data_IF_879895066512
#
_entry.id   IF_879895066512
#
_cell.length_a   1.000
_cell.length_b   1.000
_cell.length_c   1.000
_cell.angle_alpha   90.00
_cell.angle_beta   90.00
_cell.angle_gamma   90.00
#
_symmetry.space_group_name_H-M   'P 1'
#
loop_
_entity.id
_entity.type
_entity.pdbx_description
1 polymer ?
#
# COMPACT_ATOMS: atom_id res chain seq x y z
N UNK A 1 -16.24 -6.26 -18.99
CA UNK A 1 -15.10 -6.72 -18.34
C UNK A 1 -15.29 -5.99 -16.85
N UNK A 2 -15.27 -7.06 -15.71
CA UNK A 2 -15.20 -5.98 -14.43
C UNK A 2 -14.27 -5.15 -14.02
N UNK A 3 -12.88 -4.86 -14.96
CA UNK A 3 -12.32 -3.67 -15.27
C UNK A 3 -13.25 -2.89 -15.52
N UNK A 4 -13.85 -2.63 -16.30
CA UNK A 4 -14.60 -1.65 -16.58
C UNK A 4 -15.40 -0.66 -15.93
N UNK A 5 -15.99 -1.82 -15.11
CA UNK A 5 -16.57 -1.63 -13.92
C UNK A 5 -16.28 -0.44 -13.01
N UNK A 6 -14.88 -1.01 -12.52
CA UNK A 6 -13.78 -0.25 -11.69
C UNK A 6 -13.22 0.81 -12.45
N UNK A 7 -13.29 1.21 -13.76
CA UNK A 7 -13.35 2.10 -14.70
C UNK A 7 -14.43 3.50 -14.48
N UNK A 8 -14.85 3.13 -14.31
CA UNK A 8 -16.07 4.20 -14.38
C UNK A 8 -16.13 4.56 -12.81
N UNK A 9 -15.23 4.45 -12.12
CA UNK A 9 -15.23 4.90 -11.15
C UNK A 9 -14.40 6.92 -11.15
N UNK A 10 -14.30 7.36 -10.03
CA UNK A 10 -13.70 8.98 -10.00
C UNK A 10 -12.09 8.05 -10.44
N UNK A 11 -11.45 8.67 -11.42
CA UNK A 11 -10.20 8.39 -12.06
C UNK A 11 -9.27 9.63 -10.84
N UNK A 12 -8.79 9.05 -9.90
CA UNK A 12 -7.53 10.07 -9.49
C UNK A 12 -6.04 10.33 -10.03
N UNK A 13 -5.69 9.33 -10.94
CA UNK A 13 -4.49 9.01 -11.83
C UNK A 13 -4.52 8.30 -12.65
N UNK A 14 -4.29 8.25 -13.53
CA UNK A 14 -4.07 7.55 -15.11
C UNK A 14 -2.55 7.73 -15.56
N UNK A 15 -1.47 6.91 -15.70
CA UNK A 15 -0.08 7.07 -16.54
C UNK A 15 0.40 5.66 -16.90
N UNK A 16 0.84 6.04 -18.11
CA UNK A 16 1.39 4.24 -18.35
C UNK A 16 2.87 4.46 -17.61
N UNK A 17 2.87 3.47 -17.49
CA UNK A 17 3.83 3.15 -16.72
C UNK A 17 4.88 2.78 -17.74
N UNK A 18 5.92 3.58 -17.48
CA UNK A 18 7.47 3.48 -17.94
C UNK A 18 8.33 2.83 -17.34
N UNK A 19 8.04 3.33 -16.20
CA UNK A 19 9.45 2.78 -15.49
C UNK A 19 8.87 2.56 -13.73
N UNK A 20 9.25 1.75 -13.18
CA UNK A 20 8.97 1.93 -11.35
C UNK A 20 9.18 2.97 -10.67
N UNK A 21 10.00 4.10 -10.78
CA UNK A 21 10.00 5.22 -10.20
C UNK A 21 8.72 6.43 -10.07
N UNK A 22 7.87 5.83 -11.31
CA UNK A 22 6.53 6.07 -10.85
C UNK A 22 5.28 5.57 -10.27
N UNK A 23 5.79 4.22 -9.47
CA UNK A 23 4.66 3.90 -7.94
C UNK A 23 4.92 4.25 -7.11
N UNK A 24 6.68 4.97 -7.03
CA UNK A 24 6.90 5.85 -5.37
C UNK A 24 6.12 6.95 -5.72
N UNK A 25 5.80 8.00 -6.54
CA UNK A 25 5.68 8.96 -6.91
C UNK A 25 4.09 8.84 -6.32
N UNK A 26 3.28 7.68 -7.11
CA UNK A 26 1.82 7.34 -6.91
C UNK A 26 1.50 7.62 -5.91
N UNK A 27 2.62 6.40 -4.58
CA UNK A 27 2.05 6.21 -3.16
C UNK A 27 2.65 7.69 -2.42
N UNK A 28 3.50 8.32 -2.62
CA UNK A 28 3.88 9.35 -2.32
C UNK A 28 2.91 10.98 -2.68
N UNK A 29 2.48 10.65 -4.12
CA UNK A 29 0.99 11.69 -4.30
C UNK A 29 0.00 11.29 -3.30
N UNK A 30 -0.67 10.07 -3.62
CA UNK A 30 -1.76 9.32 -2.07
C UNK A 30 -1.35 9.94 -0.84
N UNK A 31 -0.32 10.02 -0.24
CA UNK A 31 -0.11 10.52 1.35
C UNK A 31 0.00 11.46 1.30
N UNK A 32 -0.01 12.73 0.46
CA UNK A 32 0.07 13.97 0.26
C UNK A 32 -1.29 14.81 0.57
N UNK A 33 -1.92 14.02 0.36
CA UNK A 33 -3.50 14.47 0.11
C UNK A 33 -4.40 14.94 1.37
N UNK A 34 -3.99 14.72 2.18
CA UNK A 34 -4.37 15.07 3.16
C UNK A 34 -5.58 13.88 3.88
N UNK A 35 -6.19 13.48 3.42
CA UNK A 35 -7.84 13.13 3.60
C UNK A 35 -7.68 11.75 3.07
N UNK A 36 -7.70 10.51 4.25
CA UNK A 36 -7.13 9.48 4.06
C UNK A 36 -8.52 8.60 2.71
N UNK A 37 -7.40 8.18 2.13
CA UNK A 37 -7.87 7.44 0.30
C UNK A 37 -8.70 5.81 0.36
N UNK A 38 -9.67 5.85 0.61
CA UNK A 38 -10.28 4.58 -0.17
C UNK A 38 -10.19 4.57 -2.01
N UNK A 39 -8.99 3.00 -2.25
CA UNK A 39 -8.92 3.33 -4.17
C UNK A 39 -8.67 1.66 -4.64
N UNK A 40 -8.91 2.06 -5.17
CA UNK A 40 -8.23 0.75 -5.80
C UNK A 40 -7.17 1.39 -7.42
N UNK A 41 -6.01 0.86 -7.19
CA UNK A 41 -4.90 0.89 -7.89
C UNK A 41 -5.12 -0.66 -9.30
N UNK A 42 -5.29 0.06 -10.09
CA UNK A 42 -5.62 -1.01 -11.63
C UNK A 42 -4.21 -1.11 -12.55
N UNK A 43 -3.70 -2.28 -12.37
CA UNK A 43 -2.48 -2.23 -13.24
C UNK A 43 -2.86 -3.06 -14.41
N UNK A 44 -3.15 -2.28 -15.70
CA UNK A 44 -2.97 -2.99 -17.20
C UNK A 44 -2.45 -3.49 -17.85
N UNK A 45 -1.95 -4.58 -18.06
CA UNK A 45 -1.84 -5.66 -18.96
C UNK A 45 -2.78 -6.57 -20.17
N UNK A 46 -1.40 -6.95 -21.35
CA UNK A 46 -2.21 -7.06 -22.27
C UNK A 46 -2.94 -8.18 -22.26
N UNK A 47 -3.15 -8.81 -21.32
CA UNK A 47 -3.79 -10.78 -20.99
C UNK A 47 -4.33 -10.44 -19.77
N UNK A 48 -4.20 -9.34 -19.01
CA UNK A 48 -4.50 -9.74 -17.20
C UNK A 48 -4.35 -8.21 -16.44
N UNK A 49 -4.86 -8.25 -15.39
CA UNK A 49 -4.93 -7.28 -14.85
C UNK A 49 -4.64 -7.50 -13.05
N UNK A 50 -3.88 -6.35 -12.61
CA UNK A 50 -3.41 -6.45 -11.64
C UNK A 50 -4.27 -5.09 -10.56
N UNK A 51 -4.60 -5.74 -9.39
CA UNK A 51 -5.37 -4.76 -8.47
C UNK A 51 -5.04 -4.85 -7.58
N UNK A 52 -4.88 -3.65 -6.85
CA UNK A 52 -4.22 -3.55 -5.15
C UNK A 52 -5.90 -2.68 -4.69
N UNK A 53 -5.71 -3.13 -3.71
CA UNK A 53 -6.97 -2.62 -2.31
C UNK A 53 -6.44 -1.78 -1.82
N UNK A 54 -6.51 -0.39 -1.78
CA UNK A 54 -6.03 0.64 -0.30
C UNK A 54 -7.49 0.67 0.10
N UNK A 55 -7.63 0.79 1.38
CA UNK A 55 -8.49 1.15 2.20
C UNK A 55 -7.61 2.38 3.44
N UNK A 56 -7.92 3.23 3.40
CA UNK A 56 -7.84 4.32 4.29
C UNK A 56 -6.64 4.62 4.09
N UNK A 57 -5.98 4.84 3.06
CA UNK A 57 -4.69 5.18 2.82
C UNK A 57 -3.33 3.90 2.97
N UNK A 58 -3.50 2.73 3.76
CA UNK A 58 -3.11 1.42 4.32
C UNK A 58 -3.33 0.24 3.14
N UNK A 59 -2.55 -0.43 2.96
CA UNK A 59 -2.61 -1.93 2.16
C UNK A 59 -3.47 -2.85 2.23
N UNK A 60 -4.37 -3.00 1.61
CA UNK A 60 -5.33 -3.84 2.10
C UNK A 60 -5.44 -5.66 1.57
N UNK A 61 -5.53 -5.99 0.27
CA UNK A 61 -5.34 -6.90 -0.61
C UNK A 61 -4.41 -6.98 -1.99
N UNK A 62 -3.87 -7.68 -2.80
CA UNK A 62 -3.61 -7.68 -3.84
C UNK A 62 -4.43 -9.15 -4.31
N UNK A 63 -4.91 -8.94 -5.73
CA UNK A 63 -5.81 -9.77 -6.51
C UNK A 63 -5.08 -9.65 -7.98
N UNK A 64 -4.91 -10.76 -8.83
CA UNK A 64 -5.24 -10.67 -10.17
C UNK A 64 -6.64 -10.95 -10.47
N UNK A 65 -6.64 -10.26 -12.11
CA UNK A 65 -8.20 -10.47 -12.49
C UNK A 65 -7.58 -10.94 -14.28
N UNK A 66 -8.07 -12.37 -14.02
CA UNK A 66 -7.83 -13.11 -15.53
C UNK A 66 -9.22 -13.35 -15.62
N UNK A 67 -9.71 -13.72 -16.88
CA UNK A 67 -10.68 -14.05 -17.60
C UNK A 67 -12.36 -13.68 -16.72
N UNK A 68 -12.15 -12.10 -16.25
CA UNK A 68 -13.02 -11.85 -15.48
C UNK A 68 -13.10 -12.64 -13.56
N UNK A 69 -12.32 -13.45 -13.40
CA UNK A 69 -11.94 -14.49 -12.27
C UNK A 69 -10.92 -13.46 -11.51
N UNK A 70 -11.36 -13.33 -10.09
CA UNK A 70 -10.06 -13.02 -9.05
C UNK A 70 -9.27 -14.00 -8.69
N UNK A 71 -8.27 -13.86 -8.83
CA UNK A 71 -7.18 -15.11 -7.91
C UNK A 71 -6.10 -13.97 -6.96
N UNK A 72 -6.32 -14.42 -5.93
CA UNK A 72 -5.56 -13.85 -4.72
C UNK A 72 -4.12 -13.95 -4.95
N UNK A 73 -3.31 -12.43 -5.19
CA UNK A 73 -2.34 -12.82 -4.97
C UNK A 73 -1.09 -11.64 -4.23
N UNK A 74 -0.17 -12.56 -3.71
CA UNK A 74 0.74 -12.40 -2.63
C UNK A 74 1.47 -10.69 -2.81
N UNK A 75 1.52 -9.98 -1.54
CA UNK A 75 1.72 -8.48 -2.22
C UNK A 75 2.95 -8.59 -2.80
N UNK A 76 4.06 -9.49 -2.25
CA UNK A 76 5.64 -9.61 -2.81
C UNK A 76 5.87 -9.93 -4.35
N UNK A 77 4.80 -10.98 -4.45
CA UNK A 77 4.26 -11.23 -5.97
C UNK A 77 3.84 -9.62 -6.79
N UNK A 78 2.92 -9.86 -6.32
CA UNK A 78 2.22 -7.82 -6.94
C UNK A 78 3.43 -7.21 -7.30
N UNK A 79 4.20 -6.39 -6.20
CA UNK A 79 5.17 -5.99 -6.41
C UNK A 79 6.33 -6.21 -7.10
N UNK A 80 6.47 -7.56 -7.50
CA UNK A 80 7.35 -8.16 -8.32
C UNK A 80 6.74 -7.87 -9.93
N UNK A 81 6.20 -8.24 -10.07
CA UNK A 81 5.21 -8.20 -11.28
C UNK A 81 4.99 -6.77 -11.25
N UNK A 82 4.01 -5.94 -10.58
CA UNK A 82 4.44 -4.31 -11.11
C UNK A 82 5.68 -3.75 -11.13
N UNK A 83 7.12 -4.56 -11.16
CA UNK A 83 8.25 -3.64 -11.28
C UNK A 83 8.79 -3.78 -12.99
N UNK A 84 7.95 -5.04 -13.21
CA UNK A 84 8.05 -5.55 -14.46
C UNK A 84 7.21 -5.23 -15.57
N UNK A 85 6.30 -4.60 -14.73
CA UNK A 85 4.85 -3.98 -16.13
C UNK A 85 5.40 -2.95 -16.93
N UNK A 86 4.75 -3.02 -17.96
CA UNK A 86 4.96 -2.12 -19.34
C UNK A 86 3.33 -1.34 -19.60
N UNK A 87 2.45 -1.87 -18.63
CA UNK A 87 1.00 -1.59 -18.77
C UNK A 87 0.77 -0.38 -18.11
N UNK A 88 -0.49 0.49 -17.98
CA UNK A 88 -0.98 1.38 -17.67
C UNK A 88 -1.33 0.98 -16.47
N UNK A 89 -0.99 2.16 -15.07
CA UNK A 89 -1.91 2.28 -14.39
C UNK A 89 -2.64 3.19 -14.14
N UNK A 90 -3.83 3.07 -13.55
CA UNK A 90 -5.08 3.95 -13.03
C UNK A 90 -5.27 3.34 -11.23
N UNK A 91 -5.82 4.75 -10.93
CA UNK A 91 -5.89 4.71 -9.40
C UNK A 91 -7.38 5.36 -9.28
N UNK A 92 -8.44 4.21 -8.95
CA UNK A 92 -9.96 4.91 -8.72
C UNK A 92 -9.71 4.85 -7.50
N UNK A 93 -10.46 6.61 -6.81
CA UNK A 93 -10.53 6.40 -5.90
C UNK A 93 -12.56 5.86 -5.79
N UNK A 94 -12.63 4.84 -4.86
CA UNK A 94 -14.20 4.05 -4.52
C UNK A 94 -14.76 5.03 -3.17
N UNK A 95 -16.30 4.53 -3.42
CA UNK A 95 -16.49 4.74 -2.18
C UNK A 95 -16.45 3.22 -1.38
N UNK A 96 -16.93 3.20 -0.12
CA UNK A 96 -16.88 2.03 0.69
C UNK A 96 -17.25 0.80 0.37
N UNK A 97 -18.77 1.06 -0.15
CA UNK A 97 -19.96 0.20 -0.66
C UNK A 97 -19.05 -0.59 -2.03
N UNK A 98 -18.90 -0.22 -2.84
CA UNK A 98 -17.94 -0.80 -4.27
C UNK A 98 -17.14 -1.30 -4.15
N UNK A 99 -16.30 -0.97 -3.07
CA UNK A 99 -14.68 -1.19 -2.46
C UNK A 99 -15.45 -2.49 -1.84
N UNK A 100 -15.82 -2.58 -0.36
CA UNK A 100 -16.29 -4.06 -0.26
C UNK A 100 -16.85 -4.55 -0.90
N UNK A 101 -17.96 -4.36 -1.36
CA UNK A 101 -18.00 -5.43 -3.13
C UNK A 101 -17.21 -5.84 -3.49
N UNK A 102 -16.39 -5.30 -4.12
CA UNK A 102 -15.07 -5.62 -5.25
C UNK A 102 -14.31 -6.50 -4.04
N UNK A 103 -13.86 -6.54 -3.00
CA UNK A 103 -13.33 -7.29 -2.05
C UNK A 103 -14.83 -8.94 -1.89
N UNK A 104 -15.30 -8.67 -1.87
CA UNK A 104 -16.54 -9.59 -1.77
C UNK A 104 -16.32 -10.48 -3.02
N UNK A 105 -16.08 -10.23 -4.28
CA UNK A 105 -16.38 -10.74 -5.08
C UNK A 105 -14.75 -11.87 -5.37
N UNK A 106 -13.56 -11.08 -4.31
CA UNK A 106 -12.37 -11.54 -4.88
C UNK A 106 -12.18 -12.63 -3.69
N UNK A 107 -12.52 -12.25 -2.42
CA UNK A 107 -12.47 -13.45 -1.49
C UNK A 107 -13.42 -14.19 -0.98
N UNK A 108 -14.48 -14.20 -1.37
CA UNK A 108 -15.91 -14.87 -1.06
C UNK A 108 -16.63 -15.64 -2.13
N UNK A 109 -16.79 -16.89 -1.95
CA UNK A 109 -17.52 -18.11 -3.30
C UNK A 109 -18.88 -17.79 -2.69
N UNK A 110 -19.97 -17.14 -3.72
CA UNK A 110 -21.14 -16.79 -3.78
C UNK A 110 -22.37 -17.90 -3.16
N UNK A 111 -23.32 -17.52 -2.69
CA UNK A 111 -23.63 -18.50 -1.96
C UNK A 111 -25.06 -19.20 -2.52
N UNK A 112 -25.51 -18.20 -3.80
CA UNK A 112 -26.25 -18.61 -5.06
C UNK A 112 -25.70 -18.48 -6.28
N UNK A 113 -25.39 -19.21 -7.13
CA UNK A 113 -25.32 -19.38 -8.36
C UNK A 113 -26.24 -19.82 -9.09
N UNK A 114 -27.24 -19.00 -10.22
CA UNK A 114 -28.10 -19.72 -10.72
C UNK A 114 -27.60 -18.77 -12.12
N UNK A 115 -29.06 -19.02 -13.22
CA UNK A 115 -29.32 -18.48 -14.16
C UNK A 115 -30.56 -17.92 -14.25
N UNK A 116 -30.91 -16.65 -14.94
CA UNK A 116 -32.32 -16.12 -14.98
C UNK A 116 -33.98 -16.70 -15.66
N UNK A 117 -32.96 -18.02 -16.47
CA UNK A 117 -34.21 -19.24 -17.01
C UNK A 117 -34.84 -20.08 -15.71
N UNK A 118 -32.92 -20.06 -14.84
CA UNK A 118 -33.73 -21.03 -13.75
C UNK A 118 -34.50 -20.37 -12.32
N UNK A 119 -34.17 -19.24 -12.28
CA UNK A 119 -33.95 -18.12 -11.22
C UNK A 119 -34.81 -17.16 -11.38
N UNK A 120 -36.38 -16.73 -11.36
CA UNK A 120 -36.46 -15.62 -11.22
C UNK A 120 -36.25 -14.61 -10.43
N UNK A 121 -35.76 -13.19 -11.03
CA UNK A 121 -35.26 -12.32 -10.62
C UNK A 121 -35.95 -11.22 -9.28
N UNK A 122 -37.24 -11.29 -9.46
CA UNK A 122 -38.21 -10.84 -8.79
C UNK A 122 -38.08 -11.90 -7.27
N UNK A 123 -38.14 -12.92 -7.78
CA UNK A 123 -38.43 -14.26 -6.46
C UNK A 123 -37.17 -14.02 -5.50
N UNK A 124 -35.92 -13.75 -6.66
CA UNK A 124 -34.49 -13.41 -5.30
C UNK A 124 -34.83 -12.46 -5.00
N UNK A 125 -35.05 -11.12 -5.09
CA UNK A 125 -35.29 -10.20 -4.66
C UNK A 125 -36.16 -9.98 -3.28
N UNK A 126 -37.09 -10.62 -3.51
CA UNK A 126 -38.39 -10.92 -2.41
C UNK A 126 -37.42 -11.66 -1.14
N UNK A 127 -36.40 -12.52 -1.73
CA UNK A 127 -35.70 -13.64 -0.67
C UNK A 127 -34.72 -12.54 0.25
N UNK A 128 -34.19 -11.77 -0.82
CA UNK A 128 -33.04 -10.68 -0.14
C UNK A 128 -33.75 -9.89 0.88
N UNK A 129 -34.91 -9.63 0.67
CA UNK A 129 -36.10 -8.38 1.22
C UNK A 129 -36.33 -9.04 2.58
N UNK A 130 -36.86 -10.39 2.43
CA UNK A 130 -37.16 -11.16 3.76
C UNK A 130 -36.17 -11.56 4.63
N UNK A 131 -34.91 -11.99 4.22
CA UNK A 131 -34.01 -12.04 4.97
C UNK A 131 -33.36 -10.65 6.07
N UNK A 132 -33.26 -9.56 4.82
CA UNK A 132 -33.16 -8.30 5.79
C UNK A 132 -32.01 -7.83 6.43
N UNK A 133 -30.83 -8.88 5.29
CA UNK A 133 -29.53 -8.61 5.49
C UNK A 133 -29.02 -8.35 4.38
N UNK A 134 -27.72 -7.76 4.40
CA UNK A 134 -26.84 -6.98 3.77
C UNK A 134 -26.74 -8.17 2.49
N UNK A 135 -26.54 -7.94 1.22
CA UNK A 135 -26.00 -8.69 0.30
C UNK A 135 -25.19 -7.91 -0.74
N UNK A 136 -24.98 -8.53 -1.46
CA UNK A 136 -24.05 -8.40 -2.77
C UNK A 136 -25.00 -8.94 -4.07
N UNK A 137 -25.18 -8.87 -5.27
CA UNK A 137 -25.29 -9.34 -6.31
C UNK A 137 -25.27 -8.78 -7.41
N UNK A 138 -24.32 -10.36 -8.00
CA UNK A 138 -23.77 -9.31 -9.07
C UNK A 138 -24.58 -10.56 -10.81
N UNK A 139 -24.89 -9.51 -11.33
CA UNK A 139 -25.28 -10.27 -12.63
C UNK A 139 -24.21 -9.88 -13.85
N UNK A 140 -24.23 -10.97 -14.69
CA UNK A 140 -23.47 -11.31 -15.61
C UNK A 140 -24.11 -11.50 -16.97
N UNK A 141 -23.94 -10.72 -18.17
CA UNK A 141 -24.01 -11.40 -19.52
C UNK A 141 -23.17 -11.15 -20.30
N UNK A 142 -22.75 -12.24 -20.71
CA UNK A 142 -22.04 -12.45 -21.97
C UNK A 142 -20.59 -11.48 -21.06
N UNK A 143 -19.87 -10.52 -21.76
CA UNK A 143 -18.38 -10.11 -20.87
C UNK A 143 -19.32 -8.78 -19.37
N UNK A 144 -20.40 -8.23 -20.10
CA UNK A 144 -20.95 -7.61 -19.24
C UNK A 144 -20.83 -7.56 -17.82
N UNK A 145 -20.87 -6.89 -16.71
CA UNK A 145 -20.96 -7.09 -14.99
C UNK A 145 -21.54 -6.01 -14.49
N UNK A 146 -23.02 -6.45 -13.86
CA UNK A 146 -23.27 -5.45 -12.93
C UNK A 146 -23.09 -5.84 -11.49
N UNK A 147 -23.23 -4.86 -10.78
CA UNK A 147 -23.41 -4.78 -9.13
C UNK A 147 -24.54 -3.90 -8.06
N UNK A 148 -24.89 -4.90 -7.89
CA UNK A 148 -26.36 -4.62 -6.85
C UNK A 148 -25.85 -4.53 -5.91
N UNK A 149 -25.90 -3.57 -4.56
CA UNK A 149 -25.37 -3.51 -3.26
C UNK A 149 -26.88 -3.58 -2.60
N UNK A 150 -27.20 -4.37 -1.56
CA UNK A 150 -28.19 -4.55 -0.39
C UNK A 150 -28.02 -4.24 0.91
N UNK A 151 -29.03 -3.47 1.44
CA UNK A 151 -28.72 -3.33 2.84
C UNK A 151 -30.16 -3.39 3.77
N UNK A 152 -30.01 -4.15 4.72
CA UNK A 152 -31.38 -4.38 5.54
C UNK A 152 -32.04 -4.90 4.28
N UNK A 153 -31.75 -5.95 3.47
CA UNK A 153 -33.02 -6.74 2.33
C UNK A 153 -33.39 -5.36 1.35
N UNK A 154 -32.95 -4.57 1.20
CA UNK A 154 -33.54 -3.34 0.13
C UNK A 154 -32.04 -2.82 -0.54
N UNK A 155 -32.59 -2.52 -2.00
CA UNK A 155 -31.43 -2.53 -2.78
C UNK A 155 -30.79 -0.70 -2.62
N UNK A 156 -29.87 -0.68 -2.33
CA UNK A 156 -29.50 0.77 -1.84
C UNK A 156 -28.08 0.96 -2.93
N UNK A 157 -27.52 0.40 -3.38
CA UNK A 157 -26.52 1.03 -4.42
C UNK A 157 -26.43 0.05 -6.00
N UNK A 158 -26.52 0.61 -6.86
CA UNK A 158 -26.30 -0.06 -7.91
C UNK A 158 -24.62 0.64 -8.99
N UNK A 159 -24.28 -0.49 -9.57
CA UNK A 159 -23.19 -0.11 -10.12
C UNK A 159 -23.10 -0.85 -11.88
N UNK A 160 -23.21 0.22 -13.13
CA UNK A 160 -23.40 -0.80 -14.09
C UNK A 160 -22.39 -0.43 -14.99
N UNK A 161 -21.56 -1.45 -15.90
CA UNK A 161 -20.82 -1.54 -16.70
C UNK A 161 -20.93 -0.69 -17.77
N UNK A 162 -21.88 -0.95 -18.88
CA UNK A 162 -22.71 0.36 -19.28
C UNK A 162 -23.83 0.72 -19.17
N UNK A 163 -23.66 2.44 -19.01
CA UNK A 163 -24.72 3.13 -18.75
C UNK A 163 -25.51 3.68 -19.45
N UNK A 164 -25.47 2.94 -21.03
CA UNK A 164 -26.24 2.73 -22.04
C UNK A 164 -27.77 2.05 -22.27
N UNK A 165 -28.13 1.30 -21.94
CA UNK A 165 -29.31 0.41 -21.88
C UNK A 165 -30.43 0.83 -20.70
N UNK A 166 -30.40 1.23 -19.54
CA UNK A 166 -30.85 1.49 -18.20
C UNK A 166 -30.67 3.09 -17.99
N UNK A 167 -32.24 3.34 -18.47
CA UNK A 167 -32.44 4.95 -18.30
C UNK A 167 -32.47 5.21 -16.33
N UNK A 168 -31.38 6.38 -16.35
CA UNK A 168 -31.22 6.88 -15.02
C UNK A 168 -32.67 7.58 -14.34
N UNK A 169 -33.91 7.17 -14.66
CA UNK A 169 -35.29 7.61 -14.29
C UNK A 169 -35.80 6.29 -13.73
N UNK A 170 -36.69 6.71 -12.60
CA UNK A 170 -37.07 5.44 -11.60
C UNK A 170 -36.53 5.26 -10.68
N UNK A 171 -36.61 4.04 -9.65
CA UNK A 171 -36.30 3.84 -8.56
C UNK A 171 -34.72 2.79 -9.04
N UNK A 172 -34.03 2.38 -7.75
CA UNK A 172 -32.51 1.36 -7.98
C UNK A 172 -33.50 -0.06 -8.41
N UNK A 173 -34.96 0.18 -7.99
CA UNK A 173 -35.85 -1.44 -8.49
C UNK A 173 -35.95 -1.59 -9.50
N UNK A 174 -36.19 -0.74 -10.26
CA UNK A 174 -37.06 -0.51 -11.29
C UNK A 174 -35.79 -0.33 -12.36
N UNK A 175 -34.88 0.05 -12.49
CA UNK A 175 -33.59 0.29 -13.02
C UNK A 175 -33.09 -1.45 -13.11
N UNK A 176 -32.86 -2.01 -12.11
CA UNK A 176 -32.32 -3.92 -12.14
C UNK A 176 -33.46 -4.42 -13.04
N UNK A 177 -34.94 -4.36 -12.40
CA UNK A 177 -35.96 -4.96 -13.28
C UNK A 177 -35.95 -4.63 -14.92
N UNK A 178 -35.78 -3.57 -15.28
CA UNK A 178 -35.65 -3.44 -16.61
C UNK A 178 -34.65 -3.68 -17.36
N UNK A 179 -32.87 -3.72 -16.52
CA UNK A 179 -31.83 -4.04 -17.13
C UNK A 179 -32.18 -5.75 -17.56
N UNK A 180 -32.74 -7.07 -16.35
CA UNK A 180 -33.02 -8.19 -16.66
C UNK A 180 -33.92 -8.06 -17.50
N UNK A 181 -34.93 -7.80 -17.80
CA UNK A 181 -36.16 -8.36 -19.05
C UNK A 181 -35.91 -7.16 -20.39
N UNK A 182 -35.21 -6.38 -20.77
CA UNK A 182 -34.68 -5.33 -21.66
C UNK A 182 -33.68 -6.18 -22.53
N UNK A 183 -33.10 -7.20 -21.68
CA UNK A 183 -32.27 -8.02 -22.46
C UNK A 183 -32.50 -9.07 -22.99
N UNK A 184 -34.32 -9.01 -24.02
CA UNK A 184 -34.94 -9.21 -24.78
C UNK A 184 -33.86 -10.25 -25.88
N UNK A 185 -34.02 -11.74 -25.74
CA UNK A 185 -33.61 -12.29 -27.29
C UNK A 185 -32.38 -13.48 -27.36
N UNK A 186 -31.64 -13.75 -26.14
CA UNK A 186 -30.63 -14.50 -26.49
C UNK A 186 -30.25 -15.75 -25.40
N UNK A 187 -29.60 -15.04 -24.40
CA UNK A 187 -28.78 -15.42 -23.51
C UNK A 187 -29.01 -15.36 -21.78
N UNK A 188 -29.39 -16.13 -21.23
CA UNK A 188 -29.41 -15.84 -19.66
C UNK A 188 -28.67 -15.45 -18.84
N UNK A 189 -29.14 -14.65 -18.07
CA UNK A 189 -27.76 -14.07 -17.12
C UNK A 189 -27.41 -14.84 -16.21
N UNK A 190 -25.97 -15.07 -16.02
CA UNK A 190 -25.73 -15.64 -14.15
C UNK A 190 -25.66 -14.79 -13.32
N UNK A 191 -26.27 -15.27 -12.48
CA UNK A 191 -26.79 -14.44 -10.87
C UNK A 191 -25.66 -15.18 -10.11
N UNK A 192 -24.96 -14.52 -9.12
CA UNK A 192 -24.53 -14.52 -7.98
C UNK A 192 -24.94 -13.83 -7.08
N UNK A 193 -25.29 -14.46 -5.78
CA UNK A 193 -25.79 -13.52 -4.42
C UNK A 193 -24.77 -14.48 -4.07
N UNK A 194 -24.35 -13.00 -2.92
CA UNK A 194 -23.23 -13.17 -1.83
C UNK A 194 -23.87 -12.66 -0.50
N UNK A 195 -24.32 -13.32 0.35
CA UNK A 195 -24.50 -12.98 1.76
C UNK A 195 -23.88 -12.74 2.98
N UNK A 196 -22.79 -13.69 2.93
CA UNK A 196 -21.34 -13.35 3.89
C UNK A 196 -20.35 -11.99 3.09
N UNK A 197 -20.63 -11.15 3.26
CA UNK A 197 -19.65 -9.90 3.51
C UNK A 197 -18.58 -9.27 3.73
N UNK A 198 -18.26 -10.36 4.84
CA UNK A 198 -17.15 -10.49 6.04
C UNK A 198 -15.80 -10.38 5.10
N UNK A 199 -15.16 -9.60 4.75
CA UNK A 199 -13.93 -9.24 4.17
C UNK A 199 -12.69 -9.16 5.25
N UNK A 200 -11.52 -9.85 4.90
CA UNK A 200 -10.26 -9.33 5.48
C UNK A 200 -8.99 -9.32 4.91
N UNK A 201 -8.34 -8.24 5.87
CA UNK A 201 -6.80 -7.94 5.01
C UNK A 201 -5.96 -9.35 4.40
N UNK A 202 -5.55 -9.41 3.42
CA UNK A 202 -4.64 -10.48 2.97
C UNK A 202 -3.22 -11.06 3.83
N UNK A 203 -3.33 -11.96 3.99
CA UNK A 203 -2.54 -12.84 4.93
C UNK A 203 -1.37 -12.34 5.29
N UNK A 204 -0.31 -11.81 3.94
CA UNK A 204 0.75 -10.94 4.12
C UNK A 204 0.41 -9.78 4.03
N UNK A 205 -0.36 -9.02 4.21
CA UNK A 205 0.00 -7.67 4.30
C UNK A 205 0.80 -7.01 5.60
N UNK A 206 0.99 -7.33 6.73
CA UNK A 206 1.77 -7.30 7.73
C UNK A 206 3.16 -7.36 7.15
N UNK A 207 3.47 -8.24 6.57
CA UNK A 207 4.99 -8.42 6.07
C UNK A 207 5.11 -7.83 4.60
N UNK A 208 3.81 -7.54 4.18
CA UNK A 208 4.21 -6.35 2.88
C UNK A 208 4.29 -5.44 3.66
N UNK A 209 3.54 -4.84 4.82
CA UNK A 209 3.62 -3.70 5.59
C UNK A 209 5.42 -3.84 6.30
N UNK A 210 5.63 -4.34 6.68
CA UNK A 210 7.25 -4.52 7.02
C UNK A 210 8.30 -4.36 5.62
N UNK A 211 8.17 -5.05 4.70
CA UNK A 211 8.82 -4.93 3.49
C UNK A 211 9.22 -3.48 3.14
N UNK A 212 7.89 -2.77 3.11
CA UNK A 212 7.30 -1.34 2.46
C UNK A 212 7.66 -0.36 3.74
N UNK A 213 7.86 -1.11 5.36
CA UNK A 213 8.24 0.19 6.34
C UNK A 213 9.87 0.08 6.61
N UNK A 214 10.55 -0.60 5.87
CA UNK A 214 11.30 -1.33 6.05
C UNK A 214 11.96 -0.14 4.48
N UNK A 215 11.41 0.47 3.95
CA UNK A 215 11.28 0.56 2.26
C UNK A 215 10.53 -0.12 1.59
N UNK A 216 9.57 0.41 0.85
CA UNK A 216 9.56 0.32 -0.49
C UNK A 216 10.82 0.63 -1.25
N UNK A 217 11.45 2.09 -0.70
CA UNK A 217 12.53 2.06 -0.80
C UNK A 217 13.53 1.37 -0.67
N UNK A 218 14.00 0.51 0.24
CA UNK A 218 14.91 -0.42 0.07
C UNK A 218 14.48 -1.63 -1.29
N UNK A 219 13.21 -2.09 -1.42
CA UNK A 219 12.91 -3.24 -2.86
C UNK A 219 13.19 -2.44 -3.82
N UNK A 220 13.16 -1.43 -3.94
CA UNK A 220 13.14 -0.55 -4.84
C UNK A 220 14.73 0.67 -5.40
N UNK A 221 15.63 1.21 -3.87
CA UNK A 221 16.65 1.96 -3.94
C UNK A 221 17.70 0.85 -4.10
N UNK A 222 17.78 -0.26 -4.52
CA UNK A 222 19.00 -1.01 -5.29
C UNK A 222 19.13 -0.47 -6.83
N UNK A 223 18.05 0.39 -7.32
CA UNK A 223 18.18 0.95 -8.57
C UNK A 223 18.93 2.25 -8.29
N UNK A 224 20.16 1.95 -9.56
CA UNK A 224 20.96 3.32 -9.57
C UNK A 224 20.37 4.20 -10.01
N UNK A 225 20.45 5.73 -9.30
CA UNK A 225 20.20 6.74 -9.14
C UNK A 225 21.12 7.62 -9.98
N UNK A 226 20.73 9.18 -10.68
CA UNK A 226 21.64 10.23 -10.94
C UNK A 226 20.73 11.48 -10.07
N UNK A 227 21.98 12.09 -9.17
CA UNK A 227 21.55 13.01 -8.63
C UNK A 227 22.30 14.41 -9.07
N UNK A 228 21.55 15.06 -9.05
CA UNK A 228 21.56 16.72 -9.44
C UNK A 228 21.87 17.51 -8.44
N UNK A 229 23.23 18.07 -8.17
CA UNK A 229 23.14 19.10 -6.93
C UNK A 229 23.14 20.45 -7.44
N UNK A 230 22.49 21.41 -7.19
CA UNK A 230 22.35 22.68 -7.71
C UNK A 230 22.29 23.48 -6.03
N UNK A 231 23.19 24.11 -6.63
CA UNK A 231 23.29 25.59 -5.25
C UNK A 231 21.80 26.47 -4.40
N UNK A 232 21.22 26.09 -5.56
CA UNK A 232 20.19 27.17 -5.67
C UNK A 232 18.80 26.81 -4.65
N UNK A 233 18.13 25.39 -4.43
CA UNK A 233 17.30 24.54 -3.89
C UNK A 233 17.64 23.78 -3.26
N UNK A 234 16.44 24.14 -2.25
CA UNK A 234 16.49 23.19 -0.64
C UNK A 234 16.83 21.50 -1.19
N UNK A 235 16.29 21.11 -1.98
CA UNK A 235 16.43 19.86 -2.05
C UNK A 235 16.93 19.23 -3.77
N UNK A 236 17.91 17.84 -3.43
CA UNK A 236 18.56 17.24 -4.71
C UNK A 236 17.41 17.02 -5.45
N UNK A 237 18.07 17.01 -6.81
CA UNK A 237 17.08 16.59 -8.24
C UNK A 237 17.31 15.01 -8.55
N UNK A 238 16.43 14.23 -8.42
CA UNK A 238 16.84 12.60 -8.68
C UNK A 238 16.59 12.00 -9.88
N UNK A 239 16.76 10.89 -10.36
CA UNK A 239 16.13 10.64 -11.47
C UNK A 239 16.90 9.47 -11.42
N UNK A 240 15.95 7.84 -11.55
CA UNK A 240 16.26 6.99 -11.09
C UNK A 240 17.20 6.18 -12.69
N UNK A 241 17.85 5.27 -12.98
CA UNK A 241 18.62 4.91 -14.38
C UNK A 241 17.71 3.35 -14.33
N UNK A 242 16.45 3.77 -14.67
CA UNK A 242 15.47 2.58 -15.34
C UNK A 242 15.16 1.68 -16.91
N UNK A 243 16.51 2.39 -17.49
CA UNK A 243 16.10 1.76 -19.08
C UNK A 243 17.58 1.15 -19.56
N UNK A 244 17.46 0.08 -20.22
CA UNK A 244 18.80 0.13 -20.42
C UNK A 244 19.84 0.79 -21.38
N UNK A 245 19.40 2.13 -21.69
CA UNK A 245 20.03 3.32 -22.34
C UNK A 245 19.04 4.58 -22.00
N UNK A 246 19.88 5.23 -20.65
CA UNK A 246 19.48 6.44 -20.27
C UNK A 246 20.12 7.63 -20.89
N UNK A 247 19.60 8.82 -21.88
CA UNK A 247 19.98 9.54 -22.39
C UNK A 247 20.36 10.77 -21.51
N UNK A 248 21.40 12.09 -21.82
CA UNK A 248 21.25 12.75 -21.41
C UNK A 248 21.68 14.00 -22.46
N UNK A 249 21.32 14.97 -22.28
CA UNK A 249 21.75 16.20 -23.62
C UNK A 249 20.80 17.36 -23.33
N UNK A 250 20.94 18.50 -24.24
CA UNK A 250 20.50 19.83 -24.28
C UNK A 250 18.97 19.76 -25.35
N UNK A 251 18.70 18.31 -26.03
CA UNK A 251 17.58 18.01 -26.50
C UNK A 251 16.41 17.70 -25.67
N UNK A 252 15.58 18.31 -25.53
CA UNK A 252 13.83 18.48 -24.54
C UNK A 252 13.85 16.61 -24.44
N UNK A 253 14.22 16.05 -25.82
CA UNK A 253 13.64 14.63 -26.12
C UNK A 253 14.79 13.64 -24.87
N UNK A 254 15.71 14.38 -24.27
CA UNK A 254 16.45 13.38 -23.08
C UNK A 254 15.90 13.16 -21.90
N UNK A 255 16.35 11.62 -21.80
CA UNK A 255 15.54 11.40 -20.49
C UNK A 255 16.17 12.22 -19.35
N UNK A 256 16.92 13.16 -19.11
CA UNK A 256 17.88 14.25 -18.54
C UNK A 256 17.93 15.25 -19.41
N UNK A 257 17.14 16.07 -19.99
CA UNK A 257 17.46 17.89 -20.46
C UNK A 257 17.99 18.54 -19.35
N UNK A 258 19.06 18.86 -19.89
CA UNK A 258 20.39 19.85 -19.26
C UNK A 258 20.24 21.27 -20.26
N UNK A 259 19.46 22.35 -19.43
CA UNK A 259 19.38 23.43 -19.82
C UNK A 259 20.59 24.28 -19.83
N UNK A 260 21.93 23.87 -20.42
CA UNK A 260 23.07 24.43 -20.36
C UNK A 260 23.67 24.24 -21.85
N UNK A 261 23.96 25.47 -22.64
CA UNK A 261 24.24 25.95 -23.28
C UNK A 261 25.30 25.10 -24.07
N UNK A 262 26.24 24.87 -22.85
CA UNK A 262 27.67 24.06 -23.34
C UNK A 262 27.26 22.50 -23.27
N UNK A 263 26.55 21.83 -22.93
CA UNK A 263 25.38 20.96 -23.60
C UNK A 263 25.29 20.46 -25.15
N UNK A 264 25.52 19.35 -25.72
CA UNK A 264 25.10 18.85 -26.36
C UNK A 264 24.04 18.30 -26.83
N UNK A 265 23.48 18.41 -28.14
CA UNK A 265 21.99 17.71 -28.07
C UNK A 265 21.93 16.35 -27.47
N UNK A 266 22.99 15.68 -28.13
CA UNK A 266 22.50 14.06 -27.67
C UNK A 266 24.65 14.30 -26.88
N UNK A 267 24.36 14.52 -25.59
CA UNK A 267 25.96 14.26 -25.30
C UNK A 267 26.55 13.35 -24.98
N UNK A 268 26.12 12.34 -23.69
CA UNK A 268 25.98 11.07 -23.39
C UNK A 268 24.81 10.10 -23.03
N UNK A 269 25.29 8.91 -23.06
CA UNK A 269 24.13 7.98 -22.35
C UNK A 269 24.97 6.96 -21.61
N UNK A 270 24.18 6.75 -20.28
CA UNK A 270 24.08 5.75 -19.65
C UNK A 270 23.43 4.65 -19.70
N UNK A 271 24.51 3.67 -19.95
CA UNK A 271 24.11 1.98 -20.45
C UNK A 271 24.59 1.15 -19.38
N UNK A 272 23.10 0.35 -19.47
CA UNK A 272 23.65 -1.23 -18.13
C UNK A 272 23.98 -2.16 -19.17
N UNK A 273 25.23 -2.74 -18.82
CA UNK A 273 25.84 -4.20 -19.25
C UNK A 273 25.48 -5.01 -17.92
N UNK A 274 26.42 -6.34 -18.80
CA UNK A 274 26.39 -7.53 -17.81
C UNK A 274 26.92 -7.12 -16.45
N UNK A 275 28.15 -6.48 -16.12
CA UNK A 275 28.54 -6.18 -15.01
C UNK A 275 28.79 -4.92 -14.30
N UNK A 276 28.11 -4.14 -14.83
CA UNK A 276 27.26 -3.06 -14.05
C UNK A 276 26.74 -1.56 -15.05
N UNK A 277 26.87 -0.48 -15.31
CA UNK A 277 26.58 0.83 -15.53
C UNK A 277 27.52 1.57 -16.23
N UNK A 278 27.58 1.95 -17.34
CA UNK A 278 28.49 2.77 -17.90
C UNK A 278 28.44 3.94 -18.48
N UNK A 279 28.99 5.10 -18.56
CA UNK A 279 28.92 6.42 -19.32
C UNK A 279 29.28 6.39 -20.36
N UNK A 280 28.70 6.72 -21.37
CA UNK A 280 29.07 6.69 -22.88
C UNK A 280 29.23 8.46 -23.57
N UNK A 281 29.97 8.92 -23.59
CA UNK A 281 30.21 9.96 -24.49
C UNK A 281 30.02 10.33 -25.88
N UNK A 282 28.38 10.57 -26.32
CA UNK A 282 28.06 10.59 -28.30
C UNK A 282 29.01 11.21 -29.03
N UNK A 283 30.08 11.74 -28.65
CA UNK A 283 31.09 12.59 -29.48
C UNK A 283 30.67 13.80 -29.16
N UNK A 284 30.06 14.60 -28.12
CA UNK A 284 29.94 16.08 -27.37
C UNK A 284 31.13 16.82 -27.64
N UNK A 285 30.40 18.03 -28.06
CA UNK A 285 31.82 19.18 -28.06
C UNK A 285 32.66 19.52 -27.00
N UNK A 286 32.19 19.29 -25.59
CA UNK A 286 32.71 20.10 -24.67
C UNK A 286 33.42 18.82 -23.51
N UNK A 287 33.04 17.13 -24.04
CA UNK A 287 33.06 15.83 -23.32
C UNK A 287 32.52 15.81 -22.06
N UNK A 288 32.23 14.53 -21.82
CA UNK A 288 31.56 14.07 -20.66
C UNK A 288 33.20 14.30 -19.54
N UNK A 289 32.60 14.42 -18.13
CA UNK A 289 33.87 14.06 -17.29
C UNK A 289 33.33 13.13 -16.08
N UNK A 290 34.17 12.29 -15.58
CA UNK A 290 33.55 11.32 -14.33
C UNK A 290 35.21 11.38 -13.34
N UNK A 291 34.47 11.89 -12.38
CA UNK A 291 35.62 11.89 -10.96
C UNK A 291 37.13 12.95 -11.58
N UNK A 292 36.29 14.22 -12.53
CA UNK A 292 37.29 15.36 -13.13
C UNK A 292 38.17 14.73 -13.94
N UNK A 293 37.94 13.66 -14.61
CA UNK A 293 38.67 13.03 -15.90
C UNK A 293 37.74 12.79 -17.39
N UNK A 294 38.39 13.42 -17.86
CA UNK A 294 37.22 13.09 -19.42
C UNK A 294 37.43 11.87 -19.51
N UNK A 295 35.99 11.63 -20.49
CA UNK A 295 35.93 10.25 -20.63
C UNK A 295 35.15 9.89 -21.73
N UNK A 296 35.75 8.60 -22.80
CA UNK A 296 34.62 8.12 -23.80
C UNK A 296 33.69 7.24 -23.21
N UNK A 297 34.06 6.37 -22.41
CA UNK A 297 33.46 5.22 -21.69
C UNK A 297 33.93 5.27 -20.62
N UNK A 298 33.48 4.79 -19.43
CA UNK A 298 33.74 4.69 -18.16
C UNK A 298 32.75 3.69 -17.36
N UNK A 299 32.61 2.65 -16.62
CA UNK A 299 31.91 2.10 -15.34
C UNK A 299 31.96 3.22 -14.57
N UNK A 300 30.59 3.33 -14.25
CA UNK A 300 29.84 3.93 -12.99
C UNK A 300 30.40 3.51 -12.03
N UNK A 301 31.04 3.52 -10.89
CA UNK A 301 30.59 3.10 -9.07
C UNK A 301 29.92 4.18 -8.37
N UNK A 302 29.67 3.64 -7.27
CA UNK A 302 28.82 4.49 -5.95
C UNK A 302 29.51 6.45 -5.58
N UNK A 303 29.04 7.18 -5.34
CA UNK A 303 29.15 8.33 -5.81
C UNK A 303 30.00 8.56 -6.48
N UNK A 304 29.80 8.67 -7.60
CA UNK A 304 31.02 9.16 -8.73
C UNK A 304 30.42 10.35 -9.39
N UNK A 305 31.15 11.60 -9.34
CA UNK A 305 31.21 12.47 -10.07
C UNK A 305 31.15 12.59 -11.17
N UNK A 306 29.89 12.89 -12.04
CA UNK A 306 29.55 12.90 -13.35
C UNK A 306 29.23 14.68 -14.27
N UNK A 307 30.11 15.21 -14.80
CA UNK A 307 29.78 16.35 -15.39
C UNK A 307 29.64 16.57 -16.33
N UNK A 308 28.62 16.96 -17.04
CA UNK A 308 28.16 17.10 -18.28
C UNK A 308 28.22 19.44 -18.39
N UNK A 309 28.66 19.71 -19.33
CA UNK A 309 28.97 20.96 -18.99
C UNK A 309 28.67 21.97 -17.68
N UNK A 310 28.68 22.31 -17.19
CA UNK A 310 28.00 23.37 -16.20
C UNK A 310 27.05 22.30 -15.08
N UNK A 311 26.28 21.14 -15.15
CA UNK A 311 25.84 20.50 -14.55
C UNK A 311 26.97 19.36 -13.64
N UNK A 312 26.88 19.10 -12.64
CA UNK A 312 27.39 18.14 -11.71
C UNK A 312 26.25 17.01 -11.12
N UNK A 313 26.61 16.15 -11.52
CA UNK A 313 25.75 14.60 -10.77
C UNK A 313 26.39 14.04 -10.03
N UNK A 314 25.58 12.97 -9.58
CA UNK A 314 26.34 12.15 -8.30
C UNK A 314 25.45 10.66 -8.77
N UNK A 315 26.27 9.56 -9.00
CA UNK A 315 25.85 8.36 -9.76
C UNK A 315 25.58 7.46 -8.22
N UNK A 316 24.63 7.36 -7.71
CA UNK A 316 24.37 6.40 -6.49
C UNK A 316 23.73 5.11 -7.04
N UNK A 317 24.66 3.78 -6.90
CA UNK A 317 24.43 2.58 -6.78
C UNK A 317 24.69 1.59 -5.68
N UNK A 318 24.38 1.05 -5.21
CA UNK A 318 24.72 0.26 -3.94
C UNK A 318 24.94 -1.10 -4.94
N UNK A 319 25.91 -1.70 -5.01
CA UNK A 319 26.56 -2.77 -4.96
C UNK A 319 25.98 -3.85 -4.52
N UNK A 320 24.56 -4.33 -5.44
CA UNK A 320 24.33 -6.16 -4.27
C UNK A 320 24.90 -6.65 -3.42
N UNK A 321 24.87 -6.66 -2.38
CA UNK A 321 25.71 -7.44 -1.22
C UNK A 321 25.06 -8.71 -1.34
N UNK A 322 25.63 -9.64 -2.51
CA UNK A 322 25.49 -11.15 -2.24
C UNK A 322 25.65 -11.62 -0.63
N UNK A 323 24.82 -12.41 -0.48
CA UNK A 323 25.17 -13.43 0.81
C UNK A 323 26.18 -14.43 0.59
N UNK A 324 27.19 -13.45 1.30
CA UNK A 324 28.17 -15.01 2.56
C UNK A 324 28.91 -14.01 2.96
N UNK A 325 29.04 -14.21 4.27
CA UNK A 325 29.87 -14.91 5.11
C UNK A 325 30.06 -14.86 6.60
N UNK A 326 29.53 -15.83 7.48
CA UNK A 326 29.63 -15.73 8.68
C UNK A 326 31.38 -15.68 8.74
N UNK A 327 31.47 -15.17 9.79
CA UNK A 327 33.06 -15.27 10.53
C UNK A 327 33.45 -14.65 11.24
N UNK A 328 33.32 -15.23 12.54
CA UNK A 328 33.32 -14.42 14.39
C UNK A 328 34.89 -13.66 13.66
N UNK A 329 35.26 -12.37 14.28
CA UNK A 329 35.83 -11.65 15.83
C UNK A 329 35.97 -10.41 16.27
N UNK A 330 35.37 -10.75 17.87
CA UNK A 330 35.88 -9.47 18.44
C UNK A 330 37.13 -8.36 18.28
N UNK A 331 37.24 -7.34 18.45
CA UNK A 331 37.54 -6.63 20.13
C UNK A 331 37.13 -5.28 20.16
N UNK A 332 36.69 -5.19 21.05
CA UNK A 332 37.05 -3.91 22.58
C UNK A 332 37.42 -2.59 21.36
N UNK A 333 36.02 -1.32 22.60
CA UNK A 333 35.99 -1.24 23.79
C UNK A 333 35.58 0.77 24.11
N UNK A 334 35.12 0.80 25.03
CA UNK A 334 33.70 2.17 25.11
C UNK A 334 33.70 3.02 25.18
N UNK A 335 32.38 3.57 24.90
CA UNK A 335 32.53 5.34 24.99
C UNK A 335 31.29 4.85 26.64
N UNK A 336 31.74 5.85 27.83
CA UNK A 336 31.58 5.63 28.80
C UNK A 336 30.01 6.56 28.87
N UNK A 337 28.73 6.24 29.50
CA UNK A 337 27.65 6.67 29.91
C UNK A 337 27.99 7.74 31.39
N UNK A 338 27.44 8.79 31.50
CA UNK A 338 27.79 9.80 32.72
C UNK A 338 26.29 9.28 33.39
N UNK A 339 25.85 9.60 34.55
CA UNK A 339 24.82 8.63 35.35
C UNK A 339 23.67 9.83 35.42
N UNK A 340 22.72 9.15 35.30
CA UNK A 340 20.99 9.14 35.35
C UNK A 340 20.67 8.89 36.37
N UNK A 341 20.16 8.83 37.71
CA UNK A 341 19.24 8.92 38.87
C UNK A 341 18.27 7.26 38.64
N UNK A 342 18.55 6.96 39.56
CA UNK A 342 17.52 5.41 39.90
C UNK A 342 16.27 6.15 39.85
N UNK A 343 15.33 6.38 38.80
CA UNK A 343 13.49 6.45 38.69
C UNK A 343 13.43 4.75 38.58
N UNK A 344 12.93 4.04 39.96
CA UNK A 344 11.80 2.85 40.50
C UNK A 344 11.92 2.67 38.61
N UNK A 345 12.04 0.84 38.53
CA UNK A 345 11.88 0.72 37.21
C UNK A 345 10.79 0.03 36.78
N UNK A 346 9.98 0.73 36.15
CA UNK A 346 8.49 0.51 35.69
C UNK A 346 8.46 -0.57 34.96
N UNK A 347 7.20 -1.33 34.91
CA UNK A 347 7.51 -2.45 33.77
C UNK A 347 5.71 -2.87 33.70
N UNK A 348 5.58 -3.71 32.65
CA UNK A 348 4.04 -4.01 32.22
C UNK A 348 4.46 -5.68 32.65
N UNK A 349 3.50 -6.58 33.27
CA UNK A 349 3.55 -8.18 33.26
C UNK A 349 2.93 -8.49 32.88
N UNK A 350 2.36 -9.57 31.68
CA UNK A 350 1.32 -9.93 31.31
C UNK A 350 1.16 -11.25 32.05
N UNK A 351 -0.04 -10.25 32.58
CA UNK A 351 -0.76 -11.55 33.48
C UNK A 351 -1.49 -12.81 33.07
N UNK A 352 -2.73 -12.17 32.02
CA UNK A 352 -3.53 -13.09 30.99
C UNK A 352 -3.51 -12.67 29.57
N UNK A 353 -3.81 -13.63 28.87
CA UNK A 353 -3.54 -13.27 27.33
C UNK A 353 -2.62 -14.67 26.65
N UNK A 354 -2.49 -14.73 25.40
CA UNK A 354 -1.22 -15.74 24.87
C UNK A 354 0.42 -15.33 25.21
N UNK A 355 0.45 -14.81 25.86
CA UNK A 355 2.27 -14.16 26.29
C UNK A 355 2.24 -14.25 27.83
N UNK A 356 1.63 -15.00 28.89
CA UNK A 356 1.56 -14.78 30.07
C UNK A 356 3.22 -15.32 30.92
N UNK A 357 3.53 -14.03 31.44
CA UNK A 357 5.10 -13.91 31.70
C UNK A 357 6.07 -13.29 31.21
N UNK A 358 5.74 -12.40 30.11
CA UNK A 358 6.29 -11.81 29.20
C UNK A 358 6.29 -10.21 30.31
N UNK A 359 7.57 -9.73 30.20
CA UNK A 359 7.78 -8.59 30.84
C UNK A 359 7.77 -7.05 29.74
N UNK A 360 7.60 -5.85 29.75
CA UNK A 360 7.66 -4.63 29.26
C UNK A 360 8.32 -3.90 30.60
N UNK A 361 9.87 -3.72 29.77
CA UNK A 361 10.44 -2.43 31.11
C UNK A 361 9.97 -1.01 30.11
N UNK A 362 9.41 -0.85 30.86
CA UNK A 362 8.74 0.86 30.31
C UNK A 362 10.41 2.13 31.02
N UNK A 363 10.74 2.69 29.71
CA UNK A 363 11.46 3.65 29.72
C UNK A 363 10.45 5.01 30.15
N UNK A 364 11.13 5.81 31.02
CA UNK A 364 10.51 6.99 30.88
C UNK A 364 10.28 8.40 29.95
N UNK A 365 9.55 7.94 28.75
CA UNK A 365 8.87 8.70 28.01
C UNK A 365 7.36 8.35 26.74
N UNK A 366 7.30 8.75 26.21
CA UNK A 366 6.05 8.56 25.74
C UNK A 366 5.92 7.31 25.00
N UNK A 367 5.30 6.11 25.45
CA UNK A 367 4.96 4.85 25.31
C UNK A 367 3.41 4.48 24.11
N UNK A 368 3.61 3.78 23.02
CA UNK A 368 2.43 3.44 21.99
C UNK A 368 2.09 1.99 22.81
N UNK A 369 1.32 1.60 22.94
CA UNK A 369 0.71 0.38 23.10
C UNK A 369 -0.18 -0.05 21.93
N UNK A 370 0.00 -1.35 21.42
CA UNK A 370 -0.89 -1.80 20.65
C UNK A 370 -0.72 -2.88 19.74
N UNK A 371 -1.66 -3.80 18.43
CA UNK A 371 -0.90 -5.14 18.18
C UNK A 371 0.01 -4.83 16.93
N UNK A 372 -0.01 -3.36 17.05
CA UNK A 372 0.98 -2.97 15.63
C UNK A 372 2.13 -2.29 16.35
N UNK A 373 3.24 -1.92 15.35
CA UNK A 373 4.36 -1.68 15.69
C UNK A 373 4.42 -0.35 17.05
N UNK A 374 4.21 -0.93 17.89
CA UNK A 374 3.79 -0.02 19.32
C UNK A 374 5.39 -0.57 20.33
N UNK A 375 5.47 0.49 21.22
CA UNK A 375 6.51 0.07 22.60
C UNK A 375 5.85 -0.60 23.21
N UNK A 376 5.42 -1.51 23.71
CA UNK A 376 4.17 -2.26 23.81
C UNK A 376 3.35 -2.91 23.13
N UNK A 377 4.23 -4.25 23.12
CA UNK A 377 3.39 -4.89 21.65
C UNK A 377 2.51 -5.72 22.14
N UNK A 378 1.29 -5.61 22.37
CA UNK A 378 0.07 -7.04 22.89
C UNK A 378 -0.15 -7.53 21.34
N UNK A 379 -0.17 -9.03 21.47
CA UNK A 379 -0.58 -9.94 20.75
C UNK A 379 -1.90 -10.40 20.70
N UNK A 380 -2.80 -9.72 20.31
CA UNK A 380 -3.95 -9.74 20.70
C UNK A 380 -5.21 -9.45 19.52
N UNK A 381 -6.08 -10.05 18.65
CA UNK A 381 -6.53 -9.58 17.56
C UNK A 381 -7.48 -8.29 18.11
N UNK A 382 -8.16 -8.51 19.00
CA UNK A 382 -9.40 -7.35 19.80
C UNK A 382 -8.36 -5.83 20.08
N UNK A 383 -6.88 -6.03 20.21
CA UNK A 383 -6.39 -4.70 20.00
C UNK A 383 -6.25 -4.09 18.99
N UNK A 384 -6.50 -2.46 19.02
CA UNK A 384 -6.19 -1.58 17.43
C UNK A 384 -4.66 -1.57 17.91
N UNK A 385 -4.53 -1.42 16.59
CA UNK A 385 -2.79 -1.31 15.74
C UNK A 385 -2.00 -0.11 16.89
N UNK A 386 -2.88 0.90 17.35
CA UNK A 386 -2.59 1.84 18.13
C UNK A 386 -3.47 2.33 18.89
N UNK A 387 -3.67 1.28 20.11
CA UNK A 387 -4.79 1.20 21.10
C UNK A 387 -4.61 2.58 21.86
N UNK A 388 -3.35 2.51 22.77
CA UNK A 388 -3.52 3.19 23.63
C UNK A 388 -1.62 4.15 24.32
N UNK A 389 -1.94 5.41 24.41
CA UNK A 389 -0.12 5.86 25.11
C UNK A 389 -0.41 5.91 26.29
N UNK A 390 1.01 5.86 26.88
CA UNK A 390 1.63 5.97 28.16
C UNK A 390 2.34 6.96 28.41
N UNK A 391 2.01 8.38 28.82
CA UNK A 391 2.53 9.82 29.03
C UNK A 391 3.47 9.30 30.10
N UNK A 392 4.59 9.93 29.88
CA UNK A 392 5.31 9.80 31.37
C UNK A 392 5.12 11.54 32.31
N UNK A 393 4.96 11.09 33.28
CA UNK A 393 4.96 12.18 34.20
C UNK A 393 5.75 12.30 35.53
N UNK A 394 5.90 13.26 36.39
CA UNK A 394 6.86 13.15 38.16
C UNK A 394 5.69 12.55 38.50
N UNK A 395 5.14 11.97 38.74
CA UNK A 395 3.85 10.92 39.51
C UNK A 395 4.58 9.49 38.98
N UNK A 396 4.71 9.39 37.87
CA UNK A 396 4.65 8.13 37.09
C UNK A 396 3.55 8.10 35.38
N UNK A 397 3.65 6.95 34.98
CA UNK A 397 3.16 6.69 33.62
C UNK A 397 1.30 7.23 33.49
N UNK A 398 0.90 7.74 32.76
CA UNK A 398 -1.08 8.14 32.75
C UNK A 398 -1.14 7.22 31.05
N UNK A 399 -2.06 6.36 31.17
CA UNK A 399 -2.74 5.81 30.23
C UNK A 399 -3.64 6.56 30.05
N UNK A 400 -3.65 6.85 28.50
CA UNK A 400 -4.70 7.34 27.38
C UNK A 400 -5.42 6.57 26.64
N UNK A 401 -6.44 6.28 26.75
CA UNK A 401 -7.30 5.53 25.27
C UNK A 401 -7.38 6.47 24.05
N UNK A 402 -6.45 5.58 23.17
CA UNK A 402 -6.57 6.62 21.41
C UNK A 402 -8.03 6.33 20.71
N UNK A 403 -9.06 6.14 21.81
CA UNK A 403 -10.24 5.59 20.92
C UNK A 403 -10.34 4.26 20.22
N UNK A 404 -9.76 3.43 21.08
CA UNK A 404 -9.70 1.90 20.47
C UNK A 404 -11.02 1.52 20.44
N UNK A 405 -10.88 0.45 19.34
CA UNK A 405 -12.13 -0.25 18.98
C UNK A 405 -13.34 -0.75 19.76
N UNK A 406 -12.00 -1.40 21.37
CA UNK A 406 -13.10 -2.34 21.95
C UNK A 406 -13.10 -1.22 23.26
N UNK A 407 -11.94 -0.01 23.50
CA UNK A 407 -11.82 0.24 24.65
C UNK A 407 -10.47 -0.17 25.54
N UNK A 408 -10.08 0.54 26.35
CA UNK A 408 -8.91 0.37 27.43
C UNK A 408 -9.59 0.07 28.74
N UNK A 409 -9.52 -0.77 29.77
CA UNK A 409 -9.94 -0.83 30.81
C UNK A 409 -8.44 -0.55 31.74
N UNK A 410 -8.63 -0.19 33.06
CA UNK A 410 -8.22 -0.40 34.24
C UNK A 410 -8.86 -1.00 35.42
N UNK A 411 -8.46 -2.17 35.52
CA UNK A 411 -9.47 -2.35 37.17
C UNK A 411 -10.86 -2.69 37.02
N UNK A 412 -10.87 -3.18 35.60
CA UNK A 412 -12.40 -3.40 35.45
C UNK A 412 -13.11 -2.14 34.89
N UNK A 413 -12.18 -1.30 34.72
CA UNK A 413 -13.41 0.23 34.61
C UNK A 413 -12.30 0.82 33.73
N UNK A 414 -13.51 0.95 32.24
CA UNK A 414 -13.30 1.22 31.67
C UNK A 414 -12.70 3.37 31.66
N UNK A 415 -11.87 3.48 30.70
CA UNK A 415 -11.09 4.80 30.75
C UNK A 415 -10.85 5.63 29.51
N UNK A 416 -10.81 7.07 29.70
CA UNK A 416 -10.18 7.91 28.55
C UNK A 416 -8.57 8.15 28.86
N UNK A 417 -8.23 8.34 30.36
CA UNK A 417 -7.08 9.28 30.37
C UNK A 417 -6.92 8.75 32.28
N UNK A 418 -6.18 8.11 33.09
CA UNK A 418 -6.24 7.03 33.75
C UNK A 418 -4.22 7.55 34.52
N UNK A 419 -3.83 8.56 35.65
CA UNK A 419 -2.72 7.74 35.90
C UNK A 419 -2.46 5.94 37.06
N UNK A 420 -1.74 5.25 36.36
CA UNK A 420 -1.41 4.58 36.72
C UNK A 420 -0.66 4.37 38.09
N UNK A 421 -1.04 3.46 38.90
CA UNK A 421 -0.55 3.18 40.15
C UNK A 421 0.31 1.66 40.06
N UNK A 422 1.26 1.21 40.91
CA UNK A 422 1.72 -0.27 41.37
C UNK A 422 0.30 -1.08 41.26
N UNK A 423 0.67 -2.18 40.76
CA UNK A 423 -0.57 -3.48 40.94
C UNK A 423 -1.61 -3.19 40.05
N UNK A 424 -1.55 -1.77 39.38
CA UNK A 424 -3.09 -1.70 38.39
C UNK A 424 -2.88 -2.75 37.41
N UNK A 425 -4.13 -2.98 37.11
CA UNK A 425 -4.49 -4.58 35.51
C UNK A 425 -4.92 -3.70 34.44
N UNK A 426 -4.86 -3.55 33.85
CA UNK A 426 -4.58 -2.94 32.35
C UNK A 426 -5.38 -3.94 31.66
N UNK A 427 -6.19 -3.88 30.99
CA UNK A 427 -7.27 -5.21 30.12
C UNK A 427 -7.07 -4.22 28.69
N UNK A 428 -6.48 -5.11 27.70
CA UNK A 428 -6.53 -4.42 26.35
C UNK A 428 -6.60 -5.80 25.41
N UNK A 429 -7.82 -5.47 24.63
CA UNK A 429 -8.41 -6.51 24.11
C UNK A 429 -8.81 -7.64 25.41
N UNK A 430 -8.60 -8.99 25.02
CA UNK A 430 -8.66 -10.23 25.66
C UNK A 430 -7.03 -10.04 26.75
N UNK A 431 -6.21 -9.44 26.17
CA UNK A 431 -4.93 -9.33 27.62
C UNK A 431 -5.13 -8.29 28.27
N UNK A 432 -4.22 -8.98 29.59
CA UNK A 432 -4.25 -8.12 30.97
C UNK A 432 -2.88 -7.89 31.35
N UNK A 433 -2.33 -7.00 31.63
CA UNK A 433 -1.36 -6.28 31.96
C UNK A 433 -0.80 -5.69 33.25
N UNK A 434 -0.26 -6.18 34.32
CA UNK A 434 -0.25 -5.70 35.90
C UNK A 434 0.99 -5.00 35.72
N UNK A 435 0.85 -3.57 36.23
CA UNK A 435 1.73 -2.47 36.16
C UNK A 435 3.01 -3.14 37.62
N UNK A 436 4.10 -3.14 37.38
CA UNK A 436 5.21 -3.53 37.95
C UNK A 436 5.77 -2.34 38.62
N UNK A 437 6.15 -1.91 39.68
CA UNK A 437 7.51 -0.73 40.18
C UNK A 437 8.61 -1.14 40.87
N UNK A 438 9.64 -1.45 40.62
CA UNK A 438 10.76 -1.91 41.60
C UNK A 438 11.00 -0.46 42.51
N UNK A 439 10.24 -0.81 43.81
CA UNK A 439 10.88 0.47 44.67
C UNK A 439 12.69 0.54 45.14
#
# INVERSE_FOLDING_TARGET
MLRDLIANQKVLFSKNLYSAGHIETIFNDLKSKGDLVTAVLLLEEKDRSLLLFILQDDLYAAVELKENSFLPLPFTDYFTEMSQAQGAIHLYVTNPIFFKALLVLAQKKPNIVATTDILNIEALLNQVQKKKKEAVLLLKKGEEMNLFYFRGGKLSETYFQAAGEVTKEGSLHEQLLIYTYSSDGAEPMEIQLFYDLDVSPAADVDDALEALGEGVERHLASRPRLILKEEKTEAPIEKILDKGIFTMGRDLRSDWAIKDPMVSREHAIIKEDEDGFYIEDRGSRNGTFVNKEKVLRKKLSDQDEIRIGSATFHFSGKEGQTDSEISASSTSEPIRSAPQENLGAWALEVISGKEVGRFFELSPKLLSIGRGKTDVVVNDPKVSRHHADLEWSEKGFILVDLKSTNGIFVNDQKIDRKPLSAEDVITVGDTRLRVVCKK
#
